data_IF_015835990414
#
_entry.id   IF_015835990414
#
_cell.length_a   1.000
_cell.length_b   1.000
_cell.length_c   1.000
_cell.angle_alpha   90.00
_cell.angle_beta   90.00
_cell.angle_gamma   90.00
#
_symmetry.space_group_name_H-M   'P 1'
#
loop_
_entity.id
_entity.type
_entity.pdbx_description
1 polymer ?
#
# COMPACT_ATOMS: atom_id res chain seq x y z
N UNK A 1 -6.42 91.70 -5.45
CA UNK A 1 -7.79 91.27 -5.94
C UNK A 1 -7.82 90.21 -6.71
N UNK A 2 -8.40 90.09 -7.78
CA UNK A 2 -8.50 88.57 -8.65
C UNK A 2 -7.96 89.61 -9.57
N UNK A 3 -7.82 88.49 -11.01
CA UNK A 3 -8.28 87.28 -11.49
C UNK A 3 -6.84 87.24 -12.41
N UNK A 4 -7.05 85.86 -12.80
CA UNK A 4 -6.05 84.91 -14.01
C UNK A 4 -5.79 85.61 -15.53
N UNK A 5 -4.68 84.97 -16.53
CA UNK A 5 -4.79 83.92 -17.47
C UNK A 5 -3.98 82.70 -17.63
N UNK A 6 -4.61 81.83 -18.05
CA UNK A 6 -4.15 80.78 -18.97
C UNK A 6 -2.62 80.60 -19.78
N UNK A 7 -1.99 79.94 -20.43
CA UNK A 7 -2.13 78.51 -20.83
C UNK A 7 -0.84 77.68 -21.05
N UNK A 8 -0.72 76.24 -21.07
CA UNK A 8 0.06 75.37 -21.38
C UNK A 8 1.31 75.26 -20.87
N UNK A 9 2.54 74.20 -20.94
CA UNK A 9 2.70 72.92 -21.26
C UNK A 9 2.67 71.84 -20.17
N UNK A 10 3.19 70.71 -20.91
CA UNK A 10 4.10 69.57 -20.65
C UNK A 10 3.38 68.87 -19.60
N UNK A 11 3.48 67.46 -19.69
CA UNK A 11 3.79 65.65 -19.40
C UNK A 11 5.06 65.40 -19.47
N UNK A 12 5.55 64.80 -18.48
CA UNK A 12 5.72 62.96 -18.63
C UNK A 12 5.38 61.98 -17.14
N UNK A 13 4.71 61.03 -17.46
CA UNK A 13 4.93 59.89 -16.54
C UNK A 13 5.42 59.48 -15.28
N UNK A 14 4.74 59.29 -14.06
CA UNK A 14 5.12 58.65 -13.47
C UNK A 14 4.68 57.13 -13.08
N UNK A 15 5.27 56.18 -14.04
CA UNK A 15 4.26 54.70 -13.56
C UNK A 15 4.58 53.94 -12.17
N UNK A 16 3.71 53.81 -11.45
CA UNK A 16 3.52 53.39 -10.53
C UNK A 16 4.28 51.79 -10.62
N UNK A 17 5.41 51.16 -10.55
CA UNK A 17 6.18 49.95 -10.38
C UNK A 17 5.76 48.89 -8.96
N UNK A 18 4.52 48.77 -9.27
CA UNK A 18 4.12 47.88 -7.87
C UNK A 18 4.87 47.10 -8.16
N UNK A 19 5.73 45.91 -7.73
CA UNK A 19 6.63 44.86 -7.58
C UNK A 19 5.35 43.92 -7.03
N UNK A 20 4.62 43.00 -6.97
CA UNK A 20 4.08 42.17 -6.84
C UNK A 20 4.87 40.77 -7.82
N UNK A 21 5.77 40.24 -6.48
CA UNK A 21 6.36 39.16 -6.79
C UNK A 21 5.34 37.72 -7.13
N UNK A 22 4.77 37.75 -8.16
CA UNK A 22 4.30 36.67 -8.38
C UNK A 22 4.43 34.98 -8.30
N UNK A 23 4.23 34.46 -7.13
CA UNK A 23 4.50 33.06 -6.73
C UNK A 23 4.21 32.40 -7.86
N UNK A 24 4.36 31.68 -8.83
CA UNK A 24 3.34 30.81 -9.21
C UNK A 24 3.17 29.49 -8.55
N UNK A 25 2.04 29.40 -8.49
CA UNK A 25 1.35 28.20 -8.19
C UNK A 25 2.16 26.89 -8.87
N UNK A 26 2.14 25.93 -7.93
CA UNK A 26 2.82 24.89 -8.54
C UNK A 26 1.82 24.07 -9.52
N UNK A 27 2.10 23.78 -11.19
CA UNK A 27 0.57 23.76 -12.24
C UNK A 27 -0.08 22.51 -11.70
N UNK A 28 0.29 21.44 -11.09
CA UNK A 28 -0.26 20.24 -10.58
C UNK A 28 -1.46 20.69 -9.49
N UNK A 29 -1.31 21.76 -8.91
CA UNK A 29 -2.61 22.00 -7.72
C UNK A 29 -3.86 22.58 -8.53
N UNK A 30 -3.18 23.71 -9.70
CA UNK A 30 -4.18 23.94 -10.59
C UNK A 30 -5.04 22.78 -11.72
N UNK A 31 -4.68 21.68 -11.75
CA UNK A 31 -4.47 20.78 -12.62
C UNK A 31 -5.73 19.51 -11.79
N UNK A 32 -5.68 19.42 -10.12
CA UNK A 32 -6.57 18.98 -9.25
C UNK A 32 -7.42 19.66 -8.87
N UNK A 33 -7.34 21.04 -8.77
CA UNK A 33 -8.39 22.21 -8.66
C UNK A 33 -9.55 21.78 -10.27
N UNK A 34 -9.10 21.38 -11.06
CA UNK A 34 -9.57 21.41 -12.58
C UNK A 34 -10.77 20.40 -12.48
N UNK A 35 -9.93 18.98 -12.05
CA UNK A 35 -9.89 17.61 -12.53
C UNK A 35 -11.24 17.69 -11.15
N UNK A 36 -11.06 18.13 -9.92
CA UNK A 36 -12.18 17.70 -8.67
C UNK A 36 -13.42 18.85 -9.41
N UNK A 37 -13.25 19.89 -10.45
CA UNK A 37 -14.63 20.46 -10.76
C UNK A 37 -14.83 19.84 -11.97
N UNK A 38 -14.49 19.08 -12.75
CA UNK A 38 -15.33 18.53 -13.66
C UNK A 38 -16.03 16.83 -13.14
N UNK A 39 -15.81 16.37 -11.93
CA UNK A 39 -16.82 15.79 -11.31
C UNK A 39 -17.65 16.13 -10.88
N UNK A 40 -17.61 17.12 -9.94
CA UNK A 40 -18.35 17.92 -9.28
C UNK A 40 -19.25 18.51 -10.20
N UNK A 41 -19.03 18.46 -11.51
CA UNK A 41 -19.87 19.13 -12.56
C UNK A 41 -20.78 18.18 -13.21
N UNK A 42 -20.29 16.87 -13.32
CA UNK A 42 -20.91 15.61 -13.55
C UNK A 42 -21.60 14.85 -12.37
N UNK A 43 -21.53 15.16 -11.43
CA UNK A 43 -22.51 14.72 -10.69
C UNK A 43 -23.59 16.16 -9.79
N UNK A 44 -23.42 17.11 -10.60
CA UNK A 44 -24.48 18.51 -10.28
C UNK A 44 -25.39 17.81 -11.55
N UNK A 45 -24.83 16.54 -12.88
CA UNK A 45 -26.38 16.38 -13.72
C UNK A 45 -26.71 14.87 -13.68
N UNK A 46 -25.85 14.06 -12.89
CA UNK A 46 -26.65 13.15 -12.36
C UNK A 46 -25.80 12.37 -11.39
N UNK A 47 -26.14 11.57 -10.27
CA UNK A 47 -25.39 11.32 -8.80
C UNK A 47 -24.16 10.13 -9.25
N UNK A 48 -24.21 9.44 -10.60
CA UNK A 48 -23.42 8.66 -11.15
C UNK A 48 -22.46 9.20 -11.69
N UNK A 49 -20.97 9.23 -11.04
CA UNK A 49 -19.94 9.28 -12.05
C UNK A 49 -19.27 8.18 -12.79
N UNK A 50 -18.68 7.84 -13.89
CA UNK A 50 -17.56 6.97 -14.02
C UNK A 50 -16.72 7.72 -15.13
N UNK A 51 -15.66 7.33 -15.03
CA UNK A 51 -14.23 7.60 -15.55
C UNK A 51 -14.31 6.41 -16.93
N UNK A 52 -14.29 6.73 -17.81
CA UNK A 52 -14.16 6.02 -19.36
C UNK A 52 -12.87 4.82 -19.35
N UNK A 53 -12.35 4.53 -18.24
CA UNK A 53 -11.45 3.26 -18.09
C UNK A 53 -12.65 1.94 -17.24
N UNK A 54 -13.86 2.93 -16.37
CA UNK A 54 -14.76 1.70 -16.07
C UNK A 54 -16.07 1.53 -16.92
N UNK A 55 -16.23 2.53 -18.31
CA UNK A 55 -17.29 2.22 -18.63
C UNK A 55 -17.51 0.91 -19.41
N UNK A 56 -16.84 0.17 -19.65
CA UNK A 56 -17.42 -1.34 -19.82
C UNK A 56 -17.40 -2.09 -19.06
N UNK A 57 -17.15 -1.80 -17.58
CA UNK A 57 -17.23 -2.92 -16.31
C UNK A 57 -18.77 -2.31 -15.82
N UNK A 58 -18.96 -0.60 -16.01
CA UNK A 58 -20.17 -0.34 -15.80
C UNK A 58 -20.85 0.26 -16.36
N UNK A 59 -21.52 0.19 -17.41
CA UNK A 59 -21.80 0.34 -18.78
C UNK A 59 -23.95 1.00 -18.88
N UNK A 60 -24.04 1.66 -19.44
CA UNK A 60 -24.70 2.66 -18.95
C UNK A 60 -26.31 1.91 -18.62
N UNK A 61 -27.02 0.92 -18.88
CA UNK A 61 -27.79 0.44 -18.36
C UNK A 61 -27.89 0.59 -16.61
N UNK A 62 -26.60 0.07 -16.58
CA UNK A 62 -25.83 -0.04 -14.76
C UNK A 62 -26.20 1.79 -14.34
N UNK A 63 -25.67 2.79 -15.16
CA UNK A 63 -25.21 4.11 -14.82
C UNK A 63 -27.18 4.88 -14.53
N UNK A 64 -27.73 4.29 -15.56
CA UNK A 64 -29.13 4.66 -15.57
C UNK A 64 -30.04 3.95 -14.18
N UNK A 65 -29.83 2.77 -14.17
CA UNK A 65 -30.29 2.06 -12.90
C UNK A 65 -29.89 2.48 -11.59
N UNK A 66 -28.68 2.78 -11.54
CA UNK A 66 -28.23 3.36 -10.43
C UNK A 66 -28.54 4.82 -10.10
N UNK A 67 -28.31 5.55 -11.04
CA UNK A 67 -28.85 6.70 -10.69
C UNK A 67 -30.36 7.12 -10.27
N UNK A 68 -31.37 6.48 -11.27
CA UNK A 68 -32.96 6.22 -10.63
C UNK A 68 -33.03 5.74 -9.36
N UNK A 69 -32.16 4.45 -8.89
CA UNK A 69 -32.43 4.59 -7.89
C UNK A 69 -31.94 5.49 -6.23
N UNK A 70 -30.88 6.29 -6.55
CA UNK A 70 -30.71 7.54 -5.85
C UNK A 70 -31.57 8.69 -6.03
N UNK A 71 -32.14 8.80 -6.78
CA UNK A 71 -32.94 10.45 -7.68
C UNK A 71 -34.31 9.74 -6.56
N UNK A 72 -34.46 8.43 -6.60
CA UNK A 72 -36.00 8.26 -6.36
C UNK A 72 -35.81 8.16 -4.38
N UNK A 73 -34.70 8.24 -4.33
CA UNK A 73 -34.21 8.40 -2.48
C UNK A 73 -34.03 10.17 -2.18
N UNK A 74 -34.73 10.50 -0.48
CA UNK A 74 -33.93 11.82 -0.09
C UNK A 74 -32.61 11.73 0.26
N UNK A 75 -31.88 10.62 0.08
CA UNK A 75 -30.59 10.56 0.66
C UNK A 75 -29.43 11.14 -0.41
N UNK A 76 -28.63 12.45 -0.13
CA UNK A 76 -27.28 13.22 -0.61
C UNK A 76 -26.28 12.36 -1.38
N UNK A 77 -26.74 11.17 -2.10
CA UNK A 77 -25.67 9.99 -2.17
C UNK A 77 -24.99 10.45 -3.62
N UNK A 78 -24.21 9.81 -3.61
CA UNK A 78 -23.32 10.06 -5.13
C UNK A 78 -22.60 8.92 -5.36
N UNK A 79 -22.53 8.17 -6.23
CA UNK A 79 -21.21 7.02 -7.00
C UNK A 79 -19.94 7.92 -7.55
N UNK A 80 -18.86 7.54 -7.54
CA UNK A 80 -17.63 7.96 -8.33
C UNK A 80 -16.72 6.54 -8.87
N UNK A 81 -16.76 5.98 -9.76
CA UNK A 81 -15.93 5.33 -10.66
C UNK A 81 -14.50 5.97 -11.40
N UNK A 82 -13.67 5.65 -10.66
CA UNK A 82 -12.10 6.64 -10.88
C UNK A 82 -11.16 5.66 -10.55
N UNK A 83 -10.14 5.23 -11.30
CA UNK A 83 -9.21 4.87 -10.72
C UNK A 83 -8.10 5.67 -10.51
N UNK A 84 -7.48 5.24 -9.43
CA UNK A 84 -6.86 6.12 -8.51
C UNK A 84 -5.21 5.63 -8.47
N UNK A 85 -4.30 6.42 -8.26
CA UNK A 85 -3.02 5.95 -8.57
C UNK A 85 -1.96 6.98 -8.11
N UNK A 86 -1.14 6.60 -7.54
CA UNK A 86 0.35 7.32 -6.42
C UNK A 86 0.68 7.73 -7.86
N UNK A 87 1.08 9.02 -7.19
CA UNK A 87 1.28 9.88 -8.27
C UNK A 87 0.64 10.77 -9.57
N UNK A 88 -1.01 10.40 -9.27
CA UNK A 88 -1.87 10.96 -9.77
C UNK A 88 -2.33 12.51 -9.28
N UNK A 89 -3.59 13.14 -9.92
CA UNK A 89 -4.26 14.10 -9.65
C UNK A 89 -5.02 14.05 -8.31
N UNK A 90 -4.92 12.86 -7.57
CA UNK A 90 -5.14 12.55 -5.62
C UNK A 90 -4.12 12.12 -4.93
N UNK A 91 -3.18 12.07 -5.67
CA UNK A 91 -1.94 10.79 -5.16
C UNK A 91 -2.66 9.50 -4.89
N UNK A 92 -3.86 8.69 -6.05
CA UNK A 92 -4.30 7.92 -5.22
C UNK A 92 -5.53 7.75 -3.66
N UNK A 93 -5.06 8.28 -3.35
CA UNK A 93 -6.59 8.97 -2.45
C UNK A 93 -8.03 9.16 -2.23
N UNK A 94 -8.57 8.20 -2.02
CA UNK A 94 -10.14 8.69 -2.27
C UNK A 94 -10.91 9.61 -1.59
N UNK A 95 -10.15 9.95 0.05
CA UNK A 95 -10.49 10.96 0.98
C UNK A 95 -9.97 12.46 0.69
N UNK A 96 -8.99 12.41 -0.29
CA UNK A 96 -8.57 13.91 -0.64
C UNK A 96 -9.48 14.26 -1.79
N UNK A 97 -10.11 12.86 -2.93
CA UNK A 97 -10.87 13.22 -3.95
C UNK A 97 -12.07 13.21 -3.73
N UNK A 98 -12.73 12.86 -2.49
CA UNK A 98 -14.40 12.94 -2.36
C UNK A 98 -13.92 14.70 -1.62
N UNK A 99 -13.39 14.86 -0.58
CA UNK A 99 -12.97 16.05 0.11
C UNK A 99 -12.97 17.58 -0.97
N UNK A 100 -12.49 17.29 -1.84
CA UNK A 100 -12.15 18.73 -2.97
C UNK A 100 -13.64 18.55 -4.03
N UNK A 101 -14.13 17.44 -4.16
CA UNK A 101 -15.47 17.14 -5.22
C UNK A 101 -16.58 17.87 -4.27
N UNK A 102 -16.47 17.54 -2.62
CA UNK A 102 -17.71 18.23 -1.82
C UNK A 102 -17.61 19.43 -1.28
N UNK A 103 -16.47 20.17 -1.42
CA UNK A 103 -15.92 21.36 -1.52
C UNK A 103 -16.61 22.23 -2.73
N UNK A 104 -16.78 21.79 -3.92
CA UNK A 104 -17.27 22.55 -5.20
C UNK A 104 -18.88 21.92 -4.93
N UNK A 105 -18.97 20.71 -4.78
CA UNK A 105 -20.76 20.54 -4.47
C UNK A 105 -21.23 21.57 -3.55
N UNK A 106 -20.63 21.97 -2.99
CA UNK A 106 -21.16 23.38 -1.23
C UNK A 106 -21.15 22.68 -0.43
N UNK A 107 -20.33 21.97 0.21
CA UNK A 107 -19.88 21.60 1.22
C UNK A 107 -21.23 21.38 2.59
N UNK A 108 -22.21 21.00 1.88
CA UNK A 108 -23.57 20.34 2.55
C UNK A 108 -23.40 18.91 3.34
N UNK A 109 -24.49 18.57 3.46
CA UNK A 109 -25.05 17.04 4.24
C UNK A 109 -24.61 16.20 2.07
N UNK A 110 -23.56 15.14 2.81
CA UNK A 110 -23.70 14.29 1.03
C UNK A 110 -22.72 13.36 1.88
N UNK A 111 -22.66 12.43 0.83
CA UNK A 111 -22.37 10.86 1.11
C UNK A 111 -21.75 10.11 -0.30
N UNK A 112 -20.86 9.81 0.23
CA UNK A 112 -20.00 9.51 -1.52
C UNK A 112 -19.78 8.05 -1.26
N UNK A 113 -19.92 7.24 -2.56
CA UNK A 113 -19.51 5.47 -2.58
C UNK A 113 -18.64 6.05 -3.70
N UNK A 114 -16.64 5.86 -3.54
CA UNK A 114 -16.13 5.66 -4.29
C UNK A 114 -15.57 4.69 -4.81
N UNK A 115 -15.22 4.14 -6.01
CA UNK A 115 -14.98 2.64 -6.71
C UNK A 115 -13.64 3.07 -7.23
N UNK A 116 -12.81 2.35 -6.06
CA UNK A 116 -11.29 2.43 -6.78
C UNK A 116 -10.20 1.20 -6.58
N UNK A 117 -10.19 0.65 -7.95
CA UNK A 117 -8.99 -0.12 -8.29
C UNK A 117 -9.82 -1.98 -7.57
N UNK A 118 -11.00 -1.84 -7.82
CA UNK A 118 -11.72 -3.63 -7.39
C UNK A 118 -12.52 -3.24 -5.76
N UNK A 119 -12.58 -1.81 -5.02
CA UNK A 119 -12.63 -1.55 -4.06
C UNK A 119 -14.14 -0.93 -3.78
N UNK A 120 -14.89 -0.80 -2.53
CA UNK A 120 -15.53 0.61 -2.95
C UNK A 120 -15.18 1.37 -1.47
N UNK A 121 -15.21 2.41 -1.37
CA UNK A 121 -14.78 3.43 -0.18
C UNK A 121 -15.82 4.41 -0.16
N UNK A 122 -16.65 4.27 1.26
CA UNK A 122 -17.55 5.39 1.89
C UNK A 122 -17.09 6.30 2.64
N UNK A 123 -17.35 7.66 2.24
CA UNK A 123 -17.11 8.69 3.11
C UNK A 123 -18.15 9.50 3.13
N UNK A 124 -18.66 9.62 4.29
CA UNK A 124 -20.12 10.75 4.61
C UNK A 124 -19.91 12.03 5.30
N UNK A 125 -20.15 13.18 4.93
CA UNK A 125 -20.37 14.48 5.03
C UNK A 125 -21.37 15.27 5.56
N UNK A 126 -21.40 15.63 6.74
CA UNK A 126 -22.39 16.65 7.64
C UNK A 126 -23.71 15.85 8.08
N UNK A 127 -23.06 14.32 8.63
CA UNK A 127 -24.20 13.20 9.13
C UNK A 127 -24.36 13.78 10.64
N UNK A 128 -25.54 13.68 10.92
CA UNK A 128 -25.93 13.72 12.45
C UNK A 128 -26.05 12.27 13.07
N UNK A 129 -24.67 11.11 12.76
CA UNK A 129 -24.35 9.83 13.79
C UNK A 129 -24.65 8.69 13.21
N UNK A 130 -25.08 8.94 11.42
CA UNK A 130 -25.61 8.05 10.50
C UNK A 130 -24.63 8.19 9.45
N UNK A 131 -23.64 7.23 9.33
CA UNK A 131 -22.83 6.75 8.28
C UNK A 131 -22.98 6.19 7.07
N UNK A 132 -24.24 6.08 6.10
CA UNK A 132 -24.71 5.05 5.25
C UNK A 132 -23.33 4.87 3.75
N UNK A 133 -22.78 5.87 3.79
CA UNK A 133 -21.89 5.48 2.60
C UNK A 133 -20.41 4.31 3.29
N UNK A 134 -20.34 4.95 4.09
CA UNK A 134 -19.51 3.96 5.11
C UNK A 134 -19.22 2.85 5.18
N UNK A 135 -20.81 2.15 6.01
CA UNK A 135 -21.37 1.27 6.29
C UNK A 135 -21.11 0.13 5.09
N UNK A 136 -21.86 0.61 3.71
CA UNK A 136 -22.32 0.40 2.42
C UNK A 136 -20.76 -0.15 2.16
N UNK A 137 -19.79 0.69 2.19
CA UNK A 137 -18.34 -0.01 1.32
C UNK A 137 -17.83 -1.43 2.65
N UNK A 138 -18.21 -1.40 3.42
CA UNK A 138 -18.42 -2.28 4.48
C UNK A 138 -18.62 -3.57 4.01
N UNK A 139 -20.32 -3.67 3.72
CA UNK A 139 -21.50 -4.03 3.67
C UNK A 139 -20.76 -5.01 2.22
N UNK A 140 -20.76 -4.30 1.01
CA UNK A 140 -20.16 -4.60 -0.20
C UNK A 140 -18.95 -5.46 -0.10
N UNK A 141 -18.08 -5.08 0.70
CA UNK A 141 -16.53 -5.91 0.85
C UNK A 141 -16.42 -7.41 1.86
N UNK A 142 -17.92 -7.32 2.61
CA UNK A 142 -18.40 -8.90 3.24
C UNK A 142 -19.30 -9.86 2.17
N UNK A 143 -20.67 -9.57 1.74
CA UNK A 143 -21.37 -9.78 1.35
C UNK A 143 -21.04 -10.10 -0.26
N UNK A 144 -20.01 -10.04 -1.14
CA UNK A 144 -19.49 -10.19 -2.09
C UNK A 144 -18.10 -11.01 -1.81
N UNK A 145 -18.12 -11.90 -0.77
CA UNK A 145 -16.61 -12.55 -0.22
C UNK A 145 -15.45 -11.77 -1.04
N UNK A 146 -15.37 -9.93 -0.90
CA UNK A 146 -14.16 -9.57 -1.35
C UNK A 146 -13.95 -9.37 -2.63
N UNK A 147 -14.75 -9.42 -3.45
CA UNK A 147 -14.81 -9.61 -5.04
C UNK A 147 -14.20 -8.27 -5.26
N UNK A 148 -13.69 -8.39 -6.59
CA UNK A 148 -13.67 -6.79 -7.16
C UNK A 148 -14.32 -6.79 -8.30
N UNK A 149 -15.97 -7.21 -8.30
CA UNK A 149 -16.73 -7.17 -9.74
C UNK A 149 -17.41 -5.87 -9.62
N UNK A 150 -17.29 -4.93 -10.63
CA UNK A 150 -17.94 -3.32 -10.25
C UNK A 150 -18.90 -3.50 -10.05
N UNK A 151 -20.04 -4.04 -10.75
CA UNK A 151 -21.43 -4.11 -10.81
C UNK A 151 -21.85 -4.02 -9.78
N UNK A 152 -21.66 -5.43 -8.93
CA UNK A 152 -21.86 -5.67 -7.96
C UNK A 152 -21.53 -5.36 -6.43
N UNK A 153 -20.66 -4.72 -6.34
CA UNK A 153 -19.94 -3.57 -5.50
C UNK A 153 -20.70 -2.46 -5.48
N UNK A 154 -20.64 -1.85 -6.81
CA UNK A 154 -21.95 -0.44 -6.46
C UNK A 154 -23.23 -0.74 -6.44
N UNK A 155 -23.87 -2.08 -7.09
CA UNK A 155 -24.83 -2.58 -6.29
C UNK A 155 -25.42 -2.81 -4.57
N UNK A 156 -24.65 -3.47 -4.43
CA UNK A 156 -24.69 -3.82 -2.77
C UNK A 156 -24.27 -2.52 -2.32
N UNK A 157 -23.63 -1.79 -2.88
CA UNK A 157 -23.41 -0.23 -1.74
C UNK A 157 -24.19 0.44 -2.21
N UNK A 158 -25.15 0.78 -2.78
CA UNK A 158 -26.25 1.19 -3.07
C UNK A 158 -27.09 1.37 -2.38
N UNK A 159 -27.92 -0.25 -2.38
CA UNK A 159 -28.63 -0.97 -1.95
C UNK A 159 -28.29 -0.80 -0.09
N UNK A 160 -27.40 -0.95 0.03
CA UNK A 160 -26.97 -0.77 1.39
C UNK A 160 -27.31 0.95 2.51
N UNK A 161 -26.68 2.02 1.59
CA UNK A 161 -26.84 3.24 1.68
C UNK A 161 -27.83 3.39 2.29
N UNK A 162 -28.82 3.05 0.98
CA UNK A 162 -30.39 3.41 1.07
C UNK A 162 -31.16 2.62 1.80
N UNK A 163 -30.19 1.92 2.43
CA UNK A 163 -31.74 0.64 3.91
C UNK A 163 -32.02 1.99 4.67
N UNK A 164 -32.81 1.42 5.51
CA UNK A 164 -33.02 2.00 6.99
C UNK A 164 -31.95 1.45 7.98
N UNK A 165 -31.23 1.02 7.72
CA UNK A 165 -30.66 0.51 8.96
C UNK A 165 -28.97 -0.48 7.78
N UNK A 166 -28.26 0.72 7.57
CA UNK A 166 -27.11 0.52 6.96
C UNK A 166 -26.19 -0.35 7.61
N UNK A 167 -26.24 -0.07 9.10
CA UNK A 167 -25.54 -0.72 10.19
C UNK A 167 -25.60 -2.04 10.08
N UNK A 168 -26.94 -2.26 10.85
CA UNK A 168 -27.35 -3.88 10.68
C UNK A 168 -27.24 -4.25 9.35
N UNK A 169 -27.08 -3.95 8.54
CA UNK A 169 -26.95 -4.43 7.07
C UNK A 169 -25.69 -4.62 6.95
N UNK A 170 -24.51 -4.09 7.22
CA UNK A 170 -23.25 -4.12 7.45
C UNK A 170 -22.94 -5.85 8.60
N UNK A 171 -23.59 -5.42 9.59
CA UNK A 171 -23.59 -6.46 10.71
C UNK A 171 -23.86 -7.61 10.27
N UNK A 172 -24.71 -7.76 9.48
CA UNK A 172 -25.82 -8.84 9.18
C UNK A 172 -24.54 -9.35 7.88
N UNK A 173 -23.73 -8.74 7.10
CA UNK A 173 -22.86 -9.30 5.96
C UNK A 173 -21.73 -9.88 6.57
N UNK A 174 -21.26 -9.03 7.51
CA UNK A 174 -19.89 -9.91 8.27
C UNK A 174 -19.99 -11.12 8.50
N UNK A 175 -21.52 -11.09 9.64
CA UNK A 175 -21.62 -12.33 10.61
C UNK A 175 -21.82 -13.48 9.70
N UNK A 176 -22.73 -13.17 8.79
CA UNK A 176 -23.14 -14.56 7.40
C UNK A 176 -21.44 -14.83 7.26
N UNK A 177 -20.92 -14.12 6.48
CA UNK A 177 -19.42 -14.25 5.83
C UNK A 177 -18.54 -15.11 7.02
N UNK A 178 -18.69 -14.77 8.36
CA UNK A 178 -18.04 -15.39 9.43
C UNK A 178 -18.39 -16.43 9.76
N UNK A 179 -20.02 -17.13 9.51
CA UNK A 179 -20.42 -18.12 9.81
C UNK A 179 -19.94 -19.18 8.24
N UNK A 180 -19.70 -18.99 7.32
CA UNK A 180 -19.69 -19.38 6.05
C UNK A 180 -17.94 -19.75 6.63
N UNK A 181 -17.30 -18.97 7.04
CA UNK A 181 -15.42 -19.30 7.34
C UNK A 181 -15.89 -20.21 8.59
N UNK A 182 -16.42 -20.52 9.38
CA UNK A 182 -16.54 -21.61 10.48
C UNK A 182 -16.60 -22.71 10.08
N UNK A 183 -17.93 -22.80 8.98
CA UNK A 183 -18.38 -24.62 8.94
C UNK A 183 -16.69 -24.67 7.16
N UNK A 184 -15.61 -24.16 7.33
CA UNK A 184 -14.56 -24.36 6.89
C UNK A 184 -13.51 -25.42 7.35
N UNK A 185 -13.23 -26.53 7.64
CA UNK A 185 -12.63 -27.13 8.38
C UNK A 185 -11.22 -26.39 8.99
N UNK A 186 -10.46 -26.42 10.12
CA UNK A 186 -9.12 -25.77 10.00
C UNK A 186 -8.07 -26.19 9.27
N UNK A 187 -6.97 -25.77 8.77
CA UNK A 187 -6.15 -26.27 8.20
C UNK A 187 -5.11 -27.43 9.08
N UNK A 188 -4.97 -28.90 9.00
CA UNK A 188 -4.55 -29.54 9.96
C UNK A 188 -3.50 -29.07 10.12
N UNK A 189 -2.96 -29.39 11.71
CA UNK A 189 -1.38 -29.06 11.84
C UNK A 189 -0.71 -30.36 11.25
N UNK A 190 0.29 -30.41 10.59
CA UNK A 190 1.36 -31.22 9.86
C UNK A 190 1.59 -32.59 11.35
N UNK A 191 1.03 -33.50 11.30
CA UNK A 191 1.25 -34.69 12.38
C UNK A 191 2.17 -34.72 12.09
N UNK A 192 3.08 -35.17 13.43
CA UNK A 192 4.18 -35.27 14.42
C UNK A 192 4.09 -36.78 14.10
N UNK A 193 5.54 -36.97 13.12
CA UNK A 193 6.02 -38.33 12.97
C UNK A 193 6.59 -39.38 13.94
N UNK A 194 6.85 -40.55 13.77
CA UNK A 194 7.29 -41.21 15.11
C UNK A 194 6.45 -42.03 15.79
N UNK A 195 6.64 -43.25 16.76
CA UNK A 195 7.14 -44.22 16.12
C UNK A 195 7.04 -45.50 16.57
N UNK A 196 6.88 -46.75 16.05
CA UNK A 196 6.34 -47.68 15.98
C UNK A 196 6.60 -49.32 17.42
N UNK A 197 5.45 -49.17 17.49
CA UNK A 197 5.75 -50.77 18.40
C UNK A 197 4.53 -51.52 18.55
N UNK A 198 4.68 -53.00 19.06
CA UNK A 198 4.16 -54.03 18.65
C UNK A 198 2.39 -54.25 20.07
N UNK A 199 1.87 -55.04 19.68
CA UNK A 199 0.91 -56.17 20.11
C UNK A 199 0.99 -56.19 21.43
N UNK A 200 0.36 -57.06 22.44
CA UNK A 200 -0.87 -58.12 22.12
C UNK A 200 -2.35 -57.73 22.44
N UNK A 201 -3.63 -58.06 23.03
CA UNK A 201 -4.17 -59.06 22.00
C UNK A 201 -5.98 -58.96 22.10
N UNK A 202 -6.33 -59.72 21.35
CA UNK A 202 -7.85 -60.19 22.03
C UNK A 202 -9.08 -59.80 21.37
N UNK A 203 -10.08 -61.08 21.56
CA UNK A 203 -11.08 -61.32 21.03
C UNK A 203 -12.09 -60.85 19.35
N UNK A 204 -11.92 -61.25 18.27
CA UNK A 204 -12.62 -61.41 17.35
C UNK A 204 -14.02 -61.44 17.52
N UNK A 205 -15.01 -60.31 16.42
CA UNK A 205 -16.33 -60.31 17.05
C UNK A 205 -17.15 -61.18 15.58
N UNK A 206 -18.09 -61.98 15.85
CA UNK A 206 -18.82 -62.54 15.33
C UNK A 206 -19.19 -62.66 14.01
N UNK A 207 -18.98 -63.73 13.44
CA UNK A 207 -19.33 -63.47 11.34
C UNK A 207 -20.47 -63.05 10.73
N UNK A 208 -21.24 -61.96 11.48
CA UNK A 208 -22.18 -61.41 10.87
C UNK A 208 -22.03 -59.74 10.25
N UNK A 209 -21.08 -59.12 11.12
CA UNK A 209 -20.72 -58.51 10.51
C UNK A 209 -19.86 -57.74 8.67
N UNK A 210 -20.19 -58.68 7.78
CA UNK A 210 -19.58 -58.53 6.97
C UNK A 210 -20.24 -57.68 5.77
N UNK A 211 -21.79 -57.38 5.79
CA UNK A 211 -22.32 -56.32 4.95
C UNK A 211 -21.81 -54.59 5.63
N UNK A 212 -21.32 -54.54 6.83
CA UNK A 212 -20.95 -53.56 7.65
C UNK A 212 -19.83 -53.05 7.06
N UNK A 213 -18.92 -54.16 6.91
CA UNK A 213 -16.89 -53.83 6.08
C UNK A 213 -17.39 -53.76 4.57
N UNK A 214 -17.96 -54.28 3.99
CA UNK A 214 -18.74 -54.15 2.66
C UNK A 214 -19.10 -52.66 2.45
N UNK A 215 -20.15 -52.28 3.03
CA UNK A 215 -20.50 -50.91 2.98
C UNK A 215 -19.45 -49.94 3.33
N UNK A 216 -19.07 -49.84 4.88
CA UNK A 216 -17.41 -49.13 5.15
C UNK A 216 -16.34 -49.18 3.72
N UNK A 217 -16.44 -50.31 3.39
CA UNK A 217 -15.25 -50.62 2.02
C UNK A 217 -15.44 -49.72 1.03
N UNK A 218 -17.17 -49.53 0.50
CA UNK A 218 -17.24 -49.34 -0.73
C UNK A 218 -17.55 -47.68 -0.57
N UNK A 219 -17.65 -47.01 1.11
CA UNK A 219 -17.38 -45.35 1.12
C UNK A 219 -16.60 -45.18 0.96
N UNK A 220 -15.25 -45.80 1.71
CA UNK A 220 -13.86 -45.77 1.29
C UNK A 220 -13.22 -45.56 0.18
N UNK A 221 -13.58 -46.26 -1.13
CA UNK A 221 -13.31 -47.02 -2.25
C UNK A 221 -14.10 -45.55 -3.16
N UNK A 222 -15.48 -45.18 -2.73
CA UNK A 222 -15.82 -44.07 -2.93
C UNK A 222 -15.26 -42.77 -2.69
N UNK A 223 -15.18 -42.35 -1.50
CA UNK A 223 -14.36 -41.43 -0.39
C UNK A 223 -13.33 -41.34 -1.73
N UNK A 224 -12.25 -42.02 -1.71
CA UNK A 224 -11.21 -42.24 -2.38
C UNK A 224 -11.08 -42.15 -3.94
N UNK A 225 -11.91 -42.52 -4.76
CA UNK A 225 -12.52 -42.02 -6.08
C UNK A 225 -13.02 -40.76 -6.15
N UNK A 226 -13.89 -40.37 -5.07
CA UNK A 226 -14.12 -38.59 -4.92
C UNK A 226 -12.63 -38.06 -4.41
N UNK A 227 -11.81 -38.15 -3.85
CA UNK A 227 -10.56 -37.56 -3.63
C UNK A 227 -9.74 -37.69 -4.76
N UNK A 228 -9.86 -38.82 -5.82
CA UNK A 228 -9.31 -38.77 -6.99
C UNK A 228 -9.66 -38.09 -8.00
N UNK A 229 -10.94 -37.97 -8.03
CA UNK A 229 -11.50 -37.31 -8.78
C UNK A 229 -11.18 -35.70 -8.67
N UNK A 230 -11.26 -35.02 -7.44
CA UNK A 230 -11.11 -33.94 -6.91
C UNK A 230 -9.55 -33.65 -7.21
N UNK A 231 -8.30 -34.63 -6.79
CA UNK A 231 -7.48 -34.12 -7.19
C UNK A 231 -7.17 -34.85 -8.85
N UNK A 232 -8.09 -34.65 -9.67
CA UNK A 232 -8.02 -34.46 -11.31
C UNK A 232 -8.76 -33.37 -11.69
N UNK A 233 -9.38 -32.85 -10.65
CA UNK A 233 -9.42 -31.13 -11.80
C UNK A 233 -8.22 -31.15 -12.04
N UNK A 234 -8.55 -30.68 -13.07
CA UNK A 234 -6.86 -29.90 -13.71
C UNK A 234 -6.92 -28.45 -13.14
N UNK A 235 -5.45 -28.17 -12.30
CA UNK A 235 -5.22 -27.00 -11.74
C UNK A 235 -5.63 -26.08 -13.16
N UNK A 236 -6.90 -25.66 -13.70
CA UNK A 236 -6.96 -24.35 -14.68
C UNK A 236 -5.95 -23.67 -13.75
N UNK A 237 -5.08 -22.78 -15.13
CA UNK A 237 -4.10 -21.79 -14.81
C UNK A 237 -5.04 -20.58 -14.00
N UNK A 238 -4.43 -19.99 -12.90
CA UNK A 238 -5.27 -19.23 -12.57
C UNK A 238 -5.89 -18.12 -13.45
N UNK A 239 -6.91 -18.24 -13.40
CA UNK A 239 -7.39 -16.59 -14.10
C UNK A 239 -6.60 -15.94 -13.93
N UNK A 240 -6.14 -15.10 -15.20
CA UNK A 240 -4.86 -14.31 -14.90
C UNK A 240 -6.06 -13.02 -15.29
N UNK A 241 -6.84 -12.55 -14.02
CA UNK A 241 -7.02 -11.23 -13.97
C UNK A 241 -5.87 -10.41 -14.35
N UNK A 242 -5.64 -9.83 -15.52
CA UNK A 242 -4.74 -9.05 -15.86
C UNK A 242 -4.34 -7.93 -15.00
N UNK A 243 -3.53 -8.11 -14.28
CA UNK A 243 -2.45 -7.17 -13.53
C UNK A 243 -2.65 -5.91 -14.06
N UNK A 244 -2.98 -4.60 -14.57
CA UNK A 244 -3.31 -4.07 -15.44
C UNK A 244 -1.87 -2.97 -15.91
N UNK A 245 -1.22 -3.22 -17.06
CA UNK A 245 0.03 -3.14 -17.42
C UNK A 245 0.42 -1.32 -16.68
N UNK A 246 -0.62 -0.57 -16.33
CA UNK A 246 -0.63 0.43 -15.66
C UNK A 246 -0.03 0.80 -14.29
N UNK A 247 -0.15 -0.41 -13.58
CA UNK A 247 0.40 -0.83 -12.16
C UNK A 247 1.87 -1.60 -12.41
N UNK A 248 2.14 -1.99 -13.05
CA UNK A 248 3.63 -2.99 -13.59
C UNK A 248 4.15 -1.36 -14.12
N UNK A 249 3.76 -0.37 -14.66
CA UNK A 249 4.45 0.74 -15.15
C UNK A 249 4.69 1.56 -14.44
N UNK A 250 3.70 2.07 -13.25
CA UNK A 250 3.97 2.45 -12.05
C UNK A 250 4.56 2.40 -11.20
N UNK A 251 5.25 1.22 -10.69
CA UNK A 251 6.04 0.38 -9.91
C UNK A 251 7.10 0.16 -10.58
N UNK A 252 7.45 0.21 -11.98
CA UNK A 252 8.75 0.42 -12.66
C UNK A 252 9.33 1.84 -12.91
N UNK A 253 8.37 2.74 -13.08
CA UNK A 253 8.43 4.11 -12.95
C UNK A 253 8.76 4.95 -11.45
N UNK A 254 8.31 4.48 -10.58
CA UNK A 254 8.81 4.68 -8.84
C UNK A 254 10.15 3.95 -8.69
N UNK A 255 10.30 2.87 -9.37
CA UNK A 255 11.64 2.02 -9.17
C UNK A 255 12.62 2.62 -9.86
N UNK A 256 12.45 3.14 -11.57
CA UNK A 256 13.35 3.98 -11.60
C UNK A 256 13.58 5.48 -11.41
N UNK A 257 12.49 6.46 -10.72
CA UNK A 257 12.74 7.41 -10.00
C UNK A 257 13.88 7.31 -8.85
N UNK A 258 13.21 5.86 -8.17
CA UNK A 258 14.37 5.61 -7.01
C UNK A 258 15.79 5.61 -7.02
N UNK A 259 16.34 4.92 -8.21
CA UNK A 259 17.25 4.60 -9.15
C UNK A 259 17.90 5.73 -9.67
N UNK A 260 16.70 6.85 -10.04
CA UNK A 260 18.21 8.01 -10.28
C UNK A 260 18.07 8.67 -8.94
N UNK A 261 17.35 8.84 -8.27
CA UNK A 261 17.63 9.30 -7.06
C UNK A 261 18.64 8.77 -6.17
N UNK A 262 18.82 7.77 -6.40
CA UNK A 262 20.21 6.96 -5.62
C UNK A 262 21.63 7.31 -6.70
N UNK A 263 21.38 7.59 -7.72
CA UNK A 263 22.47 7.72 -8.67
C UNK A 263 22.71 9.32 -8.05
N UNK A 264 22.12 10.09 -8.28
CA UNK A 264 22.30 11.41 -8.05
C UNK A 264 22.72 11.93 -5.96
N UNK A 265 22.06 11.27 -5.29
CA UNK A 265 22.45 11.32 -4.25
C UNK A 265 23.74 10.68 -3.95
N UNK A 266 24.17 9.61 -4.54
CA UNK A 266 25.91 8.76 -4.92
C UNK A 266 26.58 9.81 -5.20
N UNK A 267 26.46 10.75 -6.20
CA UNK A 267 27.48 12.15 -6.74
C UNK A 267 27.28 12.82 -5.61
N UNK A 268 26.30 13.78 -5.05
CA UNK A 268 26.34 14.84 -4.33
C UNK A 268 26.92 14.51 -2.89
N UNK A 269 27.11 13.15 -2.35
CA UNK A 269 27.03 13.16 -1.14
C UNK A 269 29.10 12.40 -1.31
N UNK A 270 29.28 11.98 -2.57
CA UNK A 270 30.27 11.95 -3.17
C UNK A 270 31.28 12.89 -2.70
N UNK A 271 30.83 14.33 -3.86
CA UNK A 271 31.93 15.70 -3.64
C UNK A 271 31.85 16.26 -2.02
N UNK A 272 30.61 16.06 -1.45
CA UNK A 272 30.85 16.46 0.08
C UNK A 272 31.60 15.70 0.96
N UNK A 273 31.97 14.75 0.96
CA UNK A 273 32.57 13.35 1.51
C UNK A 273 34.33 13.95 1.03
N UNK A 274 34.38 14.25 -0.41
CA UNK A 274 35.82 14.62 -0.99
C UNK A 274 36.47 15.81 -0.17
N UNK A 275 35.76 16.86 -0.21
CA UNK A 275 35.70 18.51 0.39
C UNK A 275 36.02 17.96 1.78
N UNK A 276 35.06 17.18 2.24
CA UNK A 276 35.31 17.17 3.95
C UNK A 276 36.55 16.59 4.23
N UNK A 277 37.24 15.38 3.60
CA UNK A 277 38.43 14.33 4.02
C UNK A 277 39.78 15.14 3.71
N UNK A 278 39.41 16.29 3.16
CA UNK A 278 40.71 17.40 3.31
C UNK A 278 41.01 18.41 4.86
N UNK A 279 40.18 17.91 5.66
CA UNK A 279 39.81 19.22 6.96
C UNK A 279 40.77 17.99 7.86
N UNK A 280 41.36 18.61 8.73
CA UNK A 280 42.15 17.95 10.06
C UNK A 280 41.50 17.33 10.93
N UNK A 281 41.13 16.46 11.58
CA UNK A 281 40.08 16.26 12.50
C UNK A 281 40.31 14.79 13.60
N UNK A 282 40.18 15.10 14.65
CA UNK A 282 40.20 13.92 15.88
C UNK A 282 39.65 12.73 14.97
N UNK A 283 40.24 11.76 16.22
CA UNK A 283 40.47 10.03 15.81
C UNK A 283 38.77 9.80 15.59
N UNK A 284 38.00 10.13 16.52
CA UNK A 284 36.74 9.55 16.29
C UNK A 284 35.45 9.92 15.31
N UNK A 285 35.98 11.21 15.07
CA UNK A 285 35.45 12.36 13.73
C UNK A 285 36.15 11.24 12.28
N UNK A 286 37.43 11.23 12.24
CA UNK A 286 37.95 10.20 11.39
C UNK A 286 37.48 8.96 10.73
N UNK A 287 37.02 7.96 12.13
CA UNK A 287 36.55 7.39 11.98
C UNK A 287 35.40 7.14 11.47
N UNK A 288 34.33 7.99 11.90
CA UNK A 288 33.28 8.53 11.52
C UNK A 288 33.30 8.82 9.91
N UNK A 289 34.13 9.60 9.53
CA UNK A 289 34.12 9.80 8.17
C UNK A 289 34.49 8.85 7.47
N UNK A 290 35.10 7.56 8.54
CA UNK A 290 35.33 6.59 7.12
C UNK A 290 34.54 5.76 7.09
N UNK A 291 33.12 5.38 8.42
CA UNK A 291 32.54 4.77 7.83
C UNK A 291 30.96 5.17 7.14
N UNK A 292 31.53 6.92 6.88
CA UNK A 292 30.74 7.46 5.59
C UNK A 292 30.75 6.77 4.45
N UNK A 293 32.45 7.09 4.39
CA UNK A 293 32.77 6.45 2.88
C UNK A 293 32.82 5.00 2.39
N UNK A 294 32.61 4.24 3.66
CA UNK A 294 32.16 2.89 3.69
C UNK A 294 31.31 2.30 3.34
N UNK A 295 29.78 3.43 3.97
CA UNK A 295 28.57 3.19 3.52
C UNK A 295 27.60 3.76 2.02
N UNK A 296 28.64 4.97 1.35
CA UNK A 296 28.36 5.16 0.33
C UNK A 296 29.42 4.22 -1.12
N UNK A 297 30.44 3.64 -0.33
CA UNK A 297 30.76 2.68 -0.94
C UNK A 297 30.01 1.15 -0.97
N UNK A 298 29.44 1.00 -0.20
CA UNK A 298 28.15 0.21 0.08
C UNK A 298 27.28 0.11 -1.02
N UNK A 299 26.63 1.18 -0.98
CA UNK A 299 25.53 1.90 -1.69
C UNK A 299 25.87 2.00 -3.87
N UNK A 300 27.06 2.03 -3.90
CA UNK A 300 27.58 2.22 -5.14
C UNK A 300 27.50 1.07 -5.37
N UNK A 301 27.99 0.37 -4.79
CA UNK A 301 27.68 -1.28 -5.38
C UNK A 301 26.70 -2.04 -5.64
N UNK A 302 25.91 -1.60 -5.11
CA UNK A 302 24.25 -2.17 -4.84
C UNK A 302 23.91 -1.58 -6.38
N UNK A 303 24.05 0.48 -6.46
CA UNK A 303 23.71 0.73 -7.63
C UNK A 303 24.07 0.25 -9.05
N UNK A 304 25.91 0.09 -9.02
CA UNK A 304 26.39 -0.35 -10.25
C UNK A 304 26.01 -2.34 -10.15
N UNK A 305 25.57 -2.93 -9.30
CA UNK A 305 24.92 -4.11 -9.51
C UNK A 305 23.44 -3.53 -10.28
N UNK A 306 22.64 -3.39 -9.88
CA UNK A 306 21.33 -2.79 -10.46
C UNK A 306 21.54 -2.10 -12.05
N UNK A 307 22.65 -1.40 -12.11
CA UNK A 307 22.80 -0.93 -13.59
C UNK A 307 23.24 -1.94 -14.43
N UNK A 308 24.12 -3.69 -13.75
CA UNK A 308 24.11 -4.19 -14.53
C UNK A 308 23.32 -6.11 -14.81
N UNK A 309 22.37 -5.44 -14.05
CA UNK A 309 21.28 -6.55 -13.74
C UNK A 309 19.43 -5.88 -14.21
N UNK A 310 18.67 -6.88 -13.80
CA UNK A 310 17.48 -5.72 -13.85
C UNK A 310 17.51 -5.26 -12.43
N UNK A 311 16.80 -3.94 -12.65
CA UNK A 311 16.51 -3.05 -10.83
C UNK A 311 15.60 -3.84 -10.01
N UNK A 312 15.93 -4.15 -8.75
CA UNK A 312 14.83 -4.46 -7.78
C UNK A 312 14.56 -3.59 -6.50
N UNK A 313 13.23 -2.83 -6.01
CA UNK A 313 12.66 -1.99 -5.33
C UNK A 313 13.43 -2.48 -4.19
N UNK A 314 13.83 -3.75 -3.36
CA UNK A 314 14.39 -3.83 -1.97
C UNK A 314 15.98 -3.20 -2.27
N UNK A 315 16.56 -3.23 -3.47
CA UNK A 315 18.24 -3.10 -3.89
C UNK A 315 18.08 -1.10 -3.93
N UNK A 316 16.71 -0.82 -4.24
CA UNK A 316 16.91 0.89 -4.45
C UNK A 316 16.80 1.45 -3.26
N UNK A 317 16.13 0.65 -2.64
CA UNK A 317 15.43 1.48 -1.28
C UNK A 317 17.10 1.50 -0.44
N UNK A 318 17.25 -0.16 -0.08
CA UNK A 318 18.98 -0.33 -0.18
C UNK A 318 20.19 0.87 -0.33
N UNK A 319 19.91 1.26 -1.33
CA UNK A 319 20.99 2.72 -1.31
C UNK A 319 20.79 3.60 -0.82
N UNK A 320 18.94 4.22 -1.02
CA UNK A 320 19.10 5.25 -0.17
C UNK A 320 19.28 5.22 1.59
N UNK A 321 18.92 3.99 1.74
CA UNK A 321 19.31 3.62 3.22
C UNK A 321 20.93 3.94 3.72
N UNK A 322 21.57 3.43 2.77
CA UNK A 322 23.09 3.16 2.90
C UNK A 322 23.90 4.63 2.90
N UNK A 323 22.97 5.37 1.91
CA UNK A 323 23.63 7.06 1.73
C UNK A 323 23.07 7.84 3.08
N UNK A 324 21.75 7.50 3.31
CA UNK A 324 21.37 7.71 4.98
C UNK A 324 22.18 7.47 5.96
N UNK A 325 22.84 6.44 6.16
CA UNK A 325 23.48 6.21 7.41
C UNK A 325 24.99 6.87 7.26
N UNK A 326 25.29 7.48 5.91
CA UNK A 326 26.28 8.17 5.83
C UNK A 326 26.42 9.49 5.98
N UNK A 327 25.38 10.23 5.94
CA UNK A 327 24.92 11.44 5.41
C UNK A 327 24.78 11.47 7.51
N UNK A 328 24.46 10.46 8.14
CA UNK A 328 24.51 10.43 9.44
C UNK A 328 26.19 10.25 10.18
N UNK A 329 26.39 9.53 9.56
CA UNK A 329 28.24 9.48 9.61
C UNK A 329 29.07 10.97 9.97
N UNK A 330 28.48 11.47 8.60
CA UNK A 330 29.02 12.84 8.57
C UNK A 330 28.71 13.86 9.44
N UNK A 331 27.08 14.06 9.84
CA UNK A 331 26.36 14.80 10.94
C UNK A 331 27.13 14.72 12.47
N UNK A 332 27.19 12.92 12.38
CA UNK A 332 28.01 12.80 13.78
C UNK A 332 29.35 13.27 14.17
N UNK A 333 30.29 13.18 12.98
CA UNK A 333 31.92 13.96 12.95
C UNK A 333 31.49 15.06 12.85
N UNK A 334 30.85 15.85 12.80
CA UNK A 334 30.22 17.17 13.23
C UNK A 334 30.10 17.31 14.30
N UNK A 335 28.93 16.75 15.24
CA UNK A 335 28.18 16.73 16.66
C UNK A 335 28.02 15.34 17.22
N UNK A 336 28.89 15.42 18.35
CA UNK A 336 29.12 14.80 19.26
C UNK A 336 28.04 14.02 20.33
N UNK A 337 26.74 14.79 19.94
CA UNK A 337 25.15 14.19 20.41
C UNK A 337 24.30 13.81 19.64
N UNK A 338 24.23 13.47 18.35
CA UNK A 338 23.29 13.17 17.22
C UNK A 338 23.17 11.34 17.06
N UNK A 339 22.15 11.35 17.26
CA UNK A 339 21.92 9.56 17.32
C UNK A 339 21.40 9.58 15.82
N UNK A 340 21.71 8.58 15.14
CA UNK A 340 21.47 7.88 13.46
C UNK A 340 20.01 7.80 13.56
N UNK A 341 19.05 8.30 12.44
CA UNK A 341 18.07 7.97 12.22
C UNK A 341 17.79 5.96 12.20
N UNK A 342 16.93 6.14 12.11
CA UNK A 342 16.11 4.84 11.96
C UNK A 342 15.01 4.73 11.17
N UNK A 343 14.79 3.94 9.78
CA UNK A 343 13.94 3.84 9.13
C UNK A 343 12.99 2.73 9.72
N UNK A 344 11.40 2.81 9.18
CA UNK A 344 10.83 2.36 9.25
C UNK A 344 10.73 0.91 8.88
N UNK A 345 10.67 -0.12 9.89
CA UNK A 345 11.49 -1.38 9.74
C UNK A 345 10.38 -2.18 8.69
N UNK A 346 9.08 -1.91 8.82
CA UNK A 346 7.70 -2.46 7.50
C UNK A 346 8.25 -2.20 6.36
N UNK A 347 8.45 -0.59 6.13
CA UNK A 347 9.24 -0.01 4.79
C UNK A 347 10.12 0.98 5.10
N UNK A 348 10.98 1.19 4.63
CA UNK A 348 11.99 2.38 5.32
C UNK A 348 11.51 3.35 4.08
N UNK A 349 11.01 3.82 3.20
CA UNK A 349 10.73 4.61 2.69
C UNK A 349 9.80 5.77 3.38
N UNK A 350 8.69 4.97 4.44
CA UNK A 350 7.75 5.78 5.40
C UNK A 350 9.00 6.94 6.12
N UNK A 351 9.53 6.97 6.01
CA UNK A 351 10.96 7.64 6.90
C UNK A 351 11.45 7.29 7.95
N UNK A 352 11.88 8.35 9.04
CA UNK A 352 12.62 7.96 9.94
C UNK A 352 12.43 8.66 11.09
N UNK A 353 11.04 9.16 11.44
CA UNK A 353 10.51 9.35 12.21
C UNK A 353 9.65 8.05 13.37
N UNK A 354 10.49 7.46 14.07
CA UNK A 354 9.79 6.14 14.15
C UNK A 354 10.40 5.56 15.89
N UNK A 355 9.60 4.87 16.38
CA UNK A 355 9.22 4.73 17.97
C UNK A 355 9.36 2.76 17.92
N UNK A 356 10.16 2.35 18.75
CA UNK A 356 10.40 0.97 18.96
C UNK A 356 9.18 0.28 19.93
N UNK A 357 8.75 -0.59 18.60
CA UNK A 357 7.33 -1.18 19.03
C UNK A 357 7.80 -2.80 18.41
N UNK A 358 6.91 -3.63 19.71
CA UNK A 358 6.41 -4.57 19.87
C UNK A 358 5.72 -5.36 18.58
N UNK A 359 6.26 -6.50 17.27
CA UNK A 359 5.71 -6.48 16.29
C UNK A 359 5.55 -8.03 16.62
N UNK A 360 4.28 -8.90 16.65
CA UNK A 360 3.96 -9.95 16.81
C UNK A 360 3.71 -11.00 15.51
N UNK A 361 4.26 -12.44 15.46
CA UNK A 361 3.89 -12.79 14.12
C UNK A 361 2.79 -13.44 14.26
N UNK A 362 1.66 -12.75 12.96
CA UNK A 362 0.28 -13.34 12.93
C UNK A 362 0.30 -14.80 13.04
N UNK A 363 -0.49 -15.39 13.79
CA UNK A 363 -0.84 -16.53 13.91
C UNK A 363 -0.09 -17.01 15.29
N UNK A 364 1.06 -16.43 15.34
CA UNK A 364 2.01 -17.23 16.19
C UNK A 364 2.59 -16.70 17.68
N UNK A 365 3.11 -17.26 18.38
CA UNK A 365 3.96 -16.19 19.40
C UNK A 365 5.12 -15.43 19.58
N UNK A 366 5.83 -15.64 18.43
CA UNK A 366 7.03 -14.96 18.56
C UNK A 366 6.79 -12.99 18.55
N UNK A 367 7.51 -12.51 19.04
CA UNK A 367 8.18 -11.22 18.77
C UNK A 367 9.25 -10.90 18.70
N UNK A 368 9.07 -9.61 17.64
CA UNK A 368 10.83 -8.43 17.58
C UNK A 368 10.02 -7.72 17.52
N UNK A 369 10.77 -6.80 18.25
CA UNK A 369 11.08 -5.18 18.81
C UNK A 369 12.05 -4.29 17.83
N UNK A 370 10.98 -3.66 16.85
CA UNK A 370 11.65 -2.90 15.70
C UNK A 370 11.14 -1.47 15.36
N UNK A 371 11.68 -0.94 14.65
CA UNK A 371 11.59 0.56 14.75
C UNK A 371 10.31 0.72 13.66
N UNK A 372 9.49 1.19 13.82
CA UNK A 372 8.34 1.75 12.90
C UNK A 372 7.59 2.91 13.29
N UNK A 373 7.49 3.38 12.42
CA UNK A 373 6.70 4.81 11.47
C UNK A 373 5.40 4.93 13.03
N UNK A 374 5.11 6.01 13.05
CA UNK A 374 3.25 6.34 13.66
C UNK A 374 2.47 5.42 12.92
N UNK A 375 2.72 5.42 11.83
CA UNK A 375 1.05 4.88 11.37
C UNK A 375 1.26 3.09 11.17
N UNK A 376 2.54 2.64 10.98
CA UNK A 376 2.74 1.14 10.97
C UNK A 376 3.04 0.66 12.45
N UNK A 377 3.27 1.44 13.55
CA UNK A 377 3.24 0.92 14.45
C UNK A 377 1.62 1.12 15.08
N UNK A 378 0.90 2.09 14.64
CA UNK A 378 -0.72 1.82 14.67
C UNK A 378 -1.12 0.55 14.41
N UNK A 379 -0.99 0.24 12.77
CA UNK A 379 -1.49 -1.22 12.63
C UNK A 379 -0.85 -2.48 13.21
N UNK A 380 0.07 -2.34 13.80
CA UNK A 380 0.85 -3.27 14.72
C UNK A 380 -0.31 -3.39 15.68
N UNK A 381 -0.29 -2.33 16.54
CA UNK A 381 -1.70 -1.96 17.72
C UNK A 381 -2.98 -2.76 17.37
N UNK A 382 -3.74 -1.85 16.52
CA UNK A 382 -4.37 -2.55 15.55
C UNK A 382 -5.15 -3.74 15.31
N UNK A 383 -3.90 -5.15 15.23
CA UNK A 383 -3.17 -6.34 14.39
C UNK A 383 -3.98 -5.99 13.05
N UNK A 384 -3.98 -4.88 12.50
CA UNK A 384 -3.74 -4.91 11.02
C UNK A 384 -2.27 -5.15 10.22
N UNK A 385 -2.63 -5.77 9.27
CA UNK A 385 -1.09 -5.83 8.23
C UNK A 385 -0.58 -4.32 7.76
N UNK A 386 0.96 -3.39 8.65
CA UNK A 386 1.11 -1.96 8.04
C UNK A 386 1.36 -2.24 6.85
N UNK A 387 0.99 -1.49 5.96
CA UNK A 387 1.85 -1.33 4.46
C UNK A 387 3.60 -1.33 4.92
N UNK A 388 3.89 -2.08 3.66
CA UNK A 388 5.63 -2.81 3.72
C UNK A 388 6.08 -2.95 2.47
N UNK A 389 7.43 -2.90 2.29
CA UNK A 389 8.29 -2.94 1.52
C UNK A 389 7.99 -4.49 0.64
N UNK A 390 7.50 -4.38 -0.61
CA UNK A 390 7.68 -5.64 -1.40
C UNK A 390 8.74 -6.12 -2.03
N UNK A 391 9.17 -7.35 -2.30
CA UNK A 391 10.19 -7.79 -2.89
C UNK A 391 9.78 -9.00 -3.25
N UNK A 392 9.99 -9.25 -4.42
CA UNK A 392 9.65 -10.31 -5.50
C UNK A 392 10.77 -12.07 -5.32
N UNK A 393 10.13 -12.77 -5.02
CA UNK A 393 10.56 -13.97 -4.38
C UNK A 393 9.88 -15.26 -5.00
N UNK A 394 10.75 -16.11 -5.41
CA UNK A 394 9.86 -17.65 -6.16
C UNK A 394 9.31 -16.94 -7.26
N UNK A 395 8.78 -15.75 -8.08
CA UNK A 395 8.00 -15.72 -8.78
C UNK A 395 6.53 -15.21 -8.51
N UNK A 396 7.01 -14.71 -6.99
CA UNK A 396 5.58 -14.16 -6.42
C UNK A 396 6.05 -12.97 -5.30
N UNK A 397 5.27 -12.03 -5.27
CA UNK A 397 5.62 -10.36 -4.15
C UNK A 397 4.88 -10.57 -2.80
N UNK A 398 6.14 -11.12 -2.18
CA UNK A 398 6.20 -10.93 -0.60
C UNK A 398 6.91 -9.74 0.21
N UNK A 399 6.39 -9.33 1.58
CA UNK A 399 6.85 -8.08 2.38
C UNK A 399 8.22 -8.64 2.18
N UNK A 400 9.32 -7.97 2.14
CA UNK A 400 10.78 -8.10 2.15
C UNK A 400 11.67 -8.86 2.78
N UNK A 401 10.52 -8.82 4.22
CA UNK A 401 11.33 -9.70 5.45
C UNK A 401 10.73 -10.61 5.63
N UNK A 402 10.24 -11.57 4.86
CA UNK A 402 9.73 -13.08 4.15
C UNK A 402 10.57 -13.36 3.80
N UNK A 403 11.46 -12.74 2.86
CA UNK A 403 12.50 -13.19 1.59
C UNK A 403 13.36 -14.16 2.78
N UNK A 404 14.19 -15.29 2.45
CA UNK A 404 15.51 -16.02 3.51
C UNK A 404 16.54 -14.95 3.73
N UNK A 405 16.92 -14.87 5.19
CA UNK A 405 18.30 -14.21 5.14
C UNK A 405 19.23 -14.56 5.49
N UNK A 406 19.39 -15.91 4.15
CA UNK A 406 20.64 -16.27 3.43
C UNK A 406 20.89 -15.83 1.96
N UNK A 407 19.13 -15.52 1.36
CA UNK A 407 19.05 -15.15 0.00
C UNK A 407 18.94 -13.42 -0.18
N UNK A 408 18.68 -12.79 1.02
CA UNK A 408 18.40 -11.64 0.75
C UNK A 408 19.01 -10.80 2.17
N UNK A 409 20.43 -10.15 1.87
CA UNK A 409 20.62 -8.95 2.88
C UNK A 409 19.87 -8.12 3.72
N UNK A 410 18.75 -7.54 2.65
CA UNK A 410 17.70 -6.69 3.62
C UNK A 410 17.04 -7.35 4.59
N UNK A 411 16.44 -8.22 3.96
CA UNK A 411 16.08 -9.16 4.84
C UNK A 411 16.54 -9.58 6.51
N UNK A 412 18.24 -10.19 6.33
CA UNK A 412 18.70 -10.28 7.10
C UNK A 412 19.10 -8.64 8.48
N UNK A 413 19.38 -8.04 7.75
CA UNK A 413 19.51 -6.55 8.60
C UNK A 413 18.42 -6.06 8.77
N UNK A 414 17.36 -6.11 8.54
CA UNK A 414 16.06 -5.35 8.31
C UNK A 414 16.37 -3.39 7.81
N UNK A 415 17.19 -3.60 6.94
CA UNK A 415 17.91 -2.42 6.09
C UNK A 415 18.56 -1.70 7.39
N UNK A 416 19.77 -2.48 8.33
CA UNK A 416 19.87 -2.14 9.79
C UNK A 416 18.94 -2.02 11.06
N UNK A 417 17.65 -2.22 10.71
CA UNK A 417 17.21 -2.11 12.31
C UNK A 417 17.05 -3.17 12.82
N UNK A 418 17.35 -4.07 12.45
CA UNK A 418 18.09 -5.08 13.08
C UNK A 418 19.57 -5.80 13.88
N UNK A 419 20.23 -5.30 12.66
CA UNK A 419 21.44 -5.72 12.72
C UNK A 419 22.41 -4.23 12.34
N UNK A 420 23.41 -4.18 12.90
CA UNK A 420 24.74 -2.65 12.30
C UNK A 420 25.34 -3.26 11.34
N UNK A 421 25.92 -4.44 11.37
CA UNK A 421 26.41 -5.27 10.45
C UNK A 421 26.24 -5.08 8.50
N UNK A 422 25.34 -4.23 8.30
CA UNK A 422 24.91 -4.29 6.99
C UNK A 422 25.75 -3.19 6.11
N UNK A 423 26.73 -2.31 6.03
CA UNK A 423 27.44 -2.32 5.24
C UNK A 423 28.73 -2.87 4.81
N UNK A 424 29.31 -3.06 5.85
CA UNK A 424 30.06 -4.65 5.93
C UNK A 424 29.45 -5.95 4.96
N UNK A 425 28.29 -6.16 5.24
CA UNK A 425 27.71 -7.40 4.51
C UNK A 425 27.59 -7.04 2.86
N UNK A 426 27.09 -5.70 2.30
CA UNK A 426 27.11 -5.50 0.98
C UNK A 426 28.51 -5.13 0.88
N UNK A 427 29.06 -4.31 1.50
CA UNK A 427 30.94 -4.25 1.06
C UNK A 427 31.67 -6.11 0.65
N UNK A 428 30.72 -6.75 1.67
CA UNK A 428 31.53 -8.75 1.55
C UNK A 428 30.71 -9.13 -0.25
N UNK A 429 29.98 -8.38 -0.29
CA UNK A 429 29.14 -8.92 -1.57
C UNK A 429 27.73 -9.68 -1.06
N UNK A 430 27.37 -9.74 0.14
CA UNK A 430 26.14 -10.74 0.42
C UNK A 430 24.76 -9.92 -0.03
N UNK A 431 24.60 -8.97 -0.50
CA UNK A 431 23.68 -8.53 -1.13
C UNK A 431 23.49 -9.05 -2.66
N UNK A 432 24.37 -9.94 -3.32
CA UNK A 432 24.46 -10.03 -4.74
C UNK A 432 23.87 -11.23 -5.08
N UNK A 433 23.57 -12.14 -4.07
CA UNK A 433 22.52 -12.97 -4.67
C UNK A 433 23.34 -14.31 -4.71
N UNK A 434 24.58 -14.52 -4.61
CA UNK A 434 25.26 -16.01 -4.85
C UNK A 434 26.49 -16.47 -3.77
N UNK A 435 26.07 -17.55 -3.22
CA UNK A 435 26.69 -18.53 -3.13
C UNK A 435 26.01 -19.59 -2.39
N UNK A 436 25.02 -20.77 -2.56
CA UNK A 436 25.74 -22.12 -2.84
C UNK A 436 24.78 -22.79 -3.70
#
# INVERSE_FOLDING_TARGET
>A
MRRPPTLTAAVPALILALLLTAVPAPAAAQESVNAAQVIADSLTRSPVHVDPAYASALPEDVREETASLIEASDLPLYVIAVPLAEGDTWNGDSETLTSLVHDRMGAGRAHYLVFDNGRMRGQDFGSDHHSPAHFASLTSSYATEFSANPRELVEVSVQTALSDDPEGAFTSARDAYEEQREDLPDPEPPAPGTDGRQAEDGAGPPGWSWPAIVALALLLAAGLAWRARRARVPSLPALAVTQHAGFDNADRAELDRLVERGANDLVELGERLGRLRAEPRGEEANRLLQHALDARAAAARVHDRMLATEPALPDAVGVLVLLDMAEDAILRSRARSRKPRAHCYANPLHGTSTRRTEWREFGGTRSVRVPLCSECAQAVRDRSRPRVLPARYRGSEVPYYEVPADESVWAATGYGALRDDLVERVLRGDHSGSRR
#
